data_IF_546487330310
#
_entry.id   IF_546487330310
#
_cell.length_a   1.000
_cell.length_b   1.000
_cell.length_c   1.000
_cell.angle_alpha   90.00
_cell.angle_beta   90.00
_cell.angle_gamma   90.00
#
_symmetry.space_group_name_H-M   'P 1'
#
loop_
_entity.id
_entity.type
_entity.pdbx_description
1 polymer ?
#
# COMPACT_ATOMS: atom_id res chain seq x y z
N UNK A 1 -5.60 -12.34 -0.51
CA UNK A 1 -6.43 -11.22 -1.66
C UNK A 1 -4.92 -11.10 -2.36
N UNK A 2 -5.29 -10.36 -3.48
CA UNK A 2 -3.91 -9.87 -4.16
C UNK A 2 -3.58 -8.62 -3.99
N UNK A 3 -2.13 -7.96 -4.12
CA UNK A 3 -2.05 -6.67 -4.09
C UNK A 3 -2.62 -5.57 -4.86
N UNK A 4 -3.20 -4.94 -4.02
CA UNK A 4 -4.49 -3.80 -4.65
C UNK A 4 -3.52 -3.09 -5.74
N UNK A 5 -2.16 -2.95 -5.84
CA UNK A 5 -1.56 -2.01 -6.71
C UNK A 5 -0.68 -3.11 -8.09
N UNK A 6 -0.23 -3.62 -7.56
CA UNK A 6 0.30 -4.68 -8.99
C UNK A 6 -1.26 -6.10 -9.49
N UNK A 7 -1.51 -6.30 -8.21
CA UNK A 7 -2.48 -7.58 -8.60
C UNK A 7 -1.83 -8.91 -8.99
N UNK A 8 -0.18 -8.81 -9.05
CA UNK A 8 0.37 -10.09 -9.25
C UNK A 8 0.94 -11.08 -8.16
N UNK A 9 1.20 -10.47 -7.14
CA UNK A 9 1.36 -11.10 -5.76
C UNK A 9 0.47 -10.80 -4.64
N UNK A 10 0.20 -11.81 -3.66
CA UNK A 10 -0.46 -11.75 -2.70
C UNK A 10 -0.42 -10.46 -1.26
N UNK A 11 -1.42 -9.84 -1.15
CA UNK A 11 -0.82 -8.96 -0.51
C UNK A 11 -0.71 -9.54 0.89
N UNK A 12 0.58 -8.82 1.89
CA UNK A 12 0.88 -9.60 2.49
C UNK A 12 0.87 -8.09 3.79
N UNK A 13 0.98 -6.90 3.16
CA UNK A 13 1.12 -5.88 4.19
C UNK A 13 -0.85 -5.09 4.08
N UNK A 14 -1.19 -4.45 5.28
CA UNK A 14 -2.02 -3.72 5.56
C UNK A 14 -2.02 -2.36 5.52
N UNK A 15 -2.63 -1.53 5.24
CA UNK A 15 -1.85 0.22 5.59
C UNK A 15 -3.49 1.02 5.40
N UNK A 16 -3.28 1.51 6.88
CA UNK A 16 -4.98 1.98 6.79
C UNK A 16 -4.24 3.71 7.00
N UNK A 17 -4.85 4.19 6.26
CA UNK A 17 -4.92 6.06 6.68
C UNK A 17 -6.56 6.42 6.88
N UNK A 18 -6.05 7.46 7.43
CA UNK A 18 -7.27 8.49 7.89
C UNK A 18 -6.69 9.50 7.60
N UNK A 19 -7.60 10.51 6.63
CA UNK A 19 -7.98 11.42 6.30
C UNK A 19 -8.85 12.41 6.42
N UNK A 20 -9.46 13.50 6.69
CA UNK A 20 -10.37 14.34 6.87
C UNK A 20 -11.48 13.35 7.29
N UNK A 21 -11.40 12.29 8.42
CA UNK A 21 -12.35 11.64 8.66
C UNK A 21 -13.00 10.68 7.77
N UNK A 22 -12.08 10.24 6.71
CA UNK A 22 -12.35 9.45 5.86
C UNK A 22 -11.12 8.25 6.22
N UNK A 23 -11.48 6.86 6.15
CA UNK A 23 -10.87 5.66 6.50
C UNK A 23 -10.57 5.19 5.12
N UNK A 24 -9.27 4.89 4.86
CA UNK A 24 -8.69 4.09 3.87
C UNK A 24 -8.08 3.25 3.73
N UNK A 25 -8.30 2.20 3.28
CA UNK A 25 -7.21 0.52 3.34
C UNK A 25 -7.10 0.03 2.57
N UNK A 26 -5.72 0.02 1.86
CA UNK A 26 -4.86 -1.00 1.09
C UNK A 26 -4.15 -1.90 1.36
N UNK A 27 -4.38 -2.74 0.46
CA UNK A 27 -3.48 -4.35 0.46
C UNK A 27 -2.42 -4.57 -0.30
N UNK A 28 -1.57 -3.88 0.16
CA UNK A 28 0.06 -4.43 -0.88
C UNK A 28 1.21 -5.58 -0.51
N UNK A 29 1.45 -5.87 -1.76
CA UNK A 29 2.44 -6.97 -1.41
C UNK A 29 4.15 -5.97 -0.92
N UNK A 30 4.76 -6.83 -0.72
CA UNK A 30 5.96 -6.33 0.01
C UNK A 30 7.15 -5.82 -0.60
N UNK A 31 6.81 -6.06 -2.27
CA UNK A 31 7.49 -5.05 -3.22
C UNK A 31 6.84 -4.06 -3.58
N UNK A 32 5.59 -3.84 -3.88
CA UNK A 32 4.98 -3.05 -3.67
C UNK A 32 4.96 -1.80 -2.99
N UNK A 33 5.08 -2.29 -1.44
CA UNK A 33 4.97 -1.52 -0.13
C UNK A 33 6.34 -1.06 -0.15
N UNK A 34 6.87 -1.27 -0.56
CA UNK A 34 8.74 -0.66 -0.80
C UNK A 34 8.74 0.43 -2.07
N UNK A 35 8.33 0.04 -2.64
CA UNK A 35 8.49 1.11 -3.59
C UNK A 35 7.40 2.27 -3.19
N UNK A 36 6.50 2.43 -2.74
CA UNK A 36 5.73 3.59 -2.39
C UNK A 36 5.96 4.38 -1.69
N UNK A 37 6.99 3.55 -0.09
CA UNK A 37 7.74 4.02 0.68
C UNK A 37 8.74 4.93 -0.23
N UNK A 38 9.79 3.96 -0.84
CA UNK A 38 11.32 4.81 -1.56
C UNK A 38 10.40 6.04 -1.99
N UNK A 39 9.09 6.19 -2.93
CA UNK A 39 8.78 7.10 -3.64
C UNK A 39 8.53 8.11 -2.64
N UNK A 40 8.06 7.72 -1.19
CA UNK A 40 7.73 8.98 -0.36
C UNK A 40 8.74 9.63 -0.06
N UNK A 41 10.03 9.21 -0.38
CA UNK A 41 11.29 9.63 0.30
C UNK A 41 11.90 10.33 -0.09
N UNK A 42 11.32 10.30 -1.66
CA UNK A 42 12.19 10.93 -2.51
C UNK A 42 11.81 12.36 -2.42
N UNK A 43 10.90 13.20 -2.04
CA UNK A 43 10.29 14.12 -1.76
C UNK A 43 10.87 15.50 -1.09
#
# INVERSE_FOLDING_TARGET
MLCNHCHKNEATIHMTNIINNQKTEQHLCSACATELQQAGKLS
#
